data_IF_062839302900
#
_entry.id   IF_062839302900
#
_cell.length_a   1.000
_cell.length_b   1.000
_cell.length_c   1.000
_cell.angle_alpha   90.00
_cell.angle_beta   90.00
_cell.angle_gamma   90.00
#
_symmetry.space_group_name_H-M   'P 1'
#
loop_
_entity.id
_entity.type
_entity.pdbx_description
1 polymer ?
#
# COMPACT_ATOMS: atom_id res chain seq x y z
N UNK A 1 -17.91 48.33 11.00
CA UNK A 1 -18.80 47.82 10.41
C UNK A 1 -18.85 47.76 8.82
N UNK A 2 -19.50 48.73 8.62
CA UNK A 2 -18.95 48.38 6.67
C UNK A 2 -18.11 47.74 6.34
N UNK A 3 -17.12 48.27 6.51
CA UNK A 3 -15.96 47.34 5.96
C UNK A 3 -15.75 46.10 6.32
N UNK A 4 -15.81 45.47 7.59
CA UNK A 4 -15.93 44.30 8.19
C UNK A 4 -17.03 43.61 7.39
N UNK A 5 -18.25 43.90 6.81
CA UNK A 5 -19.11 43.17 5.81
C UNK A 5 -18.56 43.15 5.02
N UNK A 6 -17.93 43.77 3.97
CA UNK A 6 -17.71 43.83 2.76
C UNK A 6 -16.67 42.94 2.67
N UNK A 7 -15.42 42.58 3.98
CA UNK A 7 -14.58 41.37 3.83
C UNK A 7 -15.24 40.35 4.04
N UNK A 8 -16.27 39.76 4.52
CA UNK A 8 -16.52 38.87 4.89
C UNK A 8 -17.37 37.84 3.68
N UNK A 9 -18.06 39.17 2.90
CA UNK A 9 -18.77 38.59 1.49
C UNK A 9 -17.84 38.77 0.31
N UNK A 10 -16.26 39.42 0.00
CA UNK A 10 -15.44 39.12 -0.23
C UNK A 10 -14.63 37.45 0.09
N UNK A 11 -14.21 37.06 1.33
CA UNK A 11 -14.28 36.08 1.92
C UNK A 11 -14.99 35.24 0.89
N UNK A 12 -16.11 34.71 1.30
CA UNK A 12 -17.37 33.89 1.19
C UNK A 12 -17.60 33.62 -0.74
N UNK A 13 -17.18 35.27 -1.12
CA UNK A 13 -17.04 34.56 -2.74
C UNK A 13 -15.51 34.25 -3.41
N UNK A 14 -14.57 34.36 -2.59
CA UNK A 14 -13.50 33.56 -2.67
C UNK A 14 -13.34 32.11 -2.46
N UNK A 15 -13.91 31.82 -1.26
CA UNK A 15 -14.36 30.71 -0.96
C UNK A 15 -15.27 30.03 -2.13
N UNK A 16 -15.99 30.48 -2.77
CA UNK A 16 -17.12 29.96 -3.07
C UNK A 16 -16.63 29.70 -5.18
N UNK A 17 -15.39 31.11 -5.65
CA UNK A 17 -14.48 30.54 -6.75
C UNK A 17 -14.20 29.15 -6.66
N UNK A 18 -13.14 28.81 -5.59
CA UNK A 18 -12.20 27.81 -5.04
C UNK A 18 -12.87 26.49 -5.25
N UNK A 19 -14.47 26.73 -4.63
CA UNK A 19 -15.04 25.51 -4.67
C UNK A 19 -15.49 25.15 -5.53
N UNK A 20 -16.13 25.90 -6.80
CA UNK A 20 -16.52 26.09 -7.86
C UNK A 20 -15.74 25.47 -9.47
N UNK A 21 -13.89 25.84 -8.85
CA UNK A 21 -12.94 25.46 -9.53
C UNK A 21 -12.85 23.75 -9.66
N UNK A 22 -12.63 23.63 -7.97
CA UNK A 22 -12.27 22.43 -7.47
C UNK A 22 -13.63 21.02 -8.15
N UNK A 23 -14.71 21.73 -8.36
CA UNK A 23 -15.73 21.03 -8.48
C UNK A 23 -15.70 20.88 -9.91
N UNK A 24 -15.71 21.69 -11.14
CA UNK A 24 -15.91 21.96 -12.55
C UNK A 24 -14.19 20.57 -12.64
N UNK A 25 -13.56 20.78 -12.23
CA UNK A 25 -12.25 20.11 -12.33
C UNK A 25 -12.05 18.66 -11.65
N UNK A 26 -13.20 18.15 -11.84
CA UNK A 26 -13.38 17.11 -10.45
C UNK A 26 -13.71 15.47 -10.90
N UNK A 27 -13.34 15.64 -12.79
CA UNK A 27 -13.70 14.65 -13.42
C UNK A 27 -12.81 14.84 -15.46
N UNK A 28 -11.51 14.12 -14.84
CA UNK A 28 -10.54 14.06 -14.09
C UNK A 28 -9.98 14.96 -12.73
N UNK A 29 -9.99 14.25 -11.74
CA UNK A 29 -9.19 15.80 -10.93
C UNK A 29 -8.16 16.08 -11.43
N UNK A 30 -8.26 17.84 -11.50
CA UNK A 30 -7.32 18.66 -12.02
C UNK A 30 -7.08 19.96 -10.92
N UNK A 31 -6.93 19.67 -9.84
CA UNK A 31 -6.52 21.14 -9.31
C UNK A 31 -5.82 22.14 -9.40
N UNK A 32 -4.58 21.42 -8.99
CA UNK A 32 -2.58 21.89 -8.76
C UNK A 32 -2.99 22.72 -9.25
N UNK A 33 -3.10 22.85 -10.68
CA UNK A 33 -2.46 23.20 -12.27
C UNK A 33 -4.05 24.22 -12.87
N UNK A 34 -4.95 24.12 -12.50
CA UNK A 34 -6.41 24.34 -12.76
C UNK A 34 -7.11 25.61 -12.39
N UNK A 35 -6.49 25.19 -10.98
CA UNK A 35 -7.07 26.19 -9.49
C UNK A 35 -6.15 26.77 -8.91
N UNK A 36 -5.09 26.92 -9.36
CA UNK A 36 -3.98 27.45 -8.34
C UNK A 36 -4.28 29.42 -8.14
N UNK A 37 -4.87 29.92 -9.24
CA UNK A 37 -4.98 31.22 -9.17
C UNK A 37 -6.20 32.06 -7.93
N UNK A 38 -7.50 30.81 -8.04
CA UNK A 38 -8.33 31.06 -7.00
C UNK A 38 -7.98 30.40 -5.64
N UNK A 39 -7.24 29.71 -5.77
CA UNK A 39 -6.31 29.57 -4.65
C UNK A 39 -5.68 30.06 -3.55
N UNK A 40 -4.57 31.14 -4.58
CA UNK A 40 -3.94 32.07 -4.09
C UNK A 40 -5.20 33.14 -3.67
N UNK A 41 -5.77 33.93 -4.52
CA UNK A 41 -6.31 34.62 -4.17
C UNK A 41 -7.80 34.05 -2.68
N UNK A 42 -7.95 33.13 -2.56
CA UNK A 42 -8.60 32.65 -1.22
C UNK A 42 -7.52 32.74 0.16
N UNK A 43 -6.17 32.22 -0.21
CA UNK A 43 -5.35 32.33 0.81
C UNK A 43 -4.75 33.96 0.84
N UNK A 44 -4.92 34.65 -0.21
CA UNK A 44 -4.36 36.29 0.40
C UNK A 44 -5.57 36.84 1.29
N UNK A 45 -7.36 36.43 0.76
CA UNK A 45 -8.29 36.91 1.57
C UNK A 45 -8.35 36.36 2.77
N UNK A 46 -8.21 35.19 3.11
CA UNK A 46 -8.06 34.28 4.45
C UNK A 46 -6.41 34.94 5.26
N UNK A 47 -5.91 35.46 4.74
CA UNK A 47 -4.97 36.50 5.95
C UNK A 47 -5.15 37.71 5.62
N UNK A 48 -5.89 38.26 5.04
CA UNK A 48 -6.04 39.60 4.97
C UNK A 48 -7.34 39.81 6.03
N UNK A 49 -8.05 38.35 6.46
CA UNK A 49 -9.22 38.73 7.25
C UNK A 49 -8.97 38.15 8.72
N UNK A 50 -8.03 37.15 8.59
CA UNK A 50 -7.40 37.05 10.59
C UNK A 50 -6.48 38.22 10.42
N UNK A 51 -6.18 39.43 9.92
CA UNK A 51 -5.01 40.29 10.18
C UNK A 51 -6.13 41.88 10.01
N UNK A 52 -7.40 41.81 10.23
CA UNK A 52 -8.48 42.84 10.44
C UNK A 52 -8.49 42.87 11.92
N UNK A 53 -7.70 43.56 12.84
CA UNK A 53 -7.43 44.12 13.70
C UNK A 53 -8.05 45.19 14.25
N UNK A 54 -7.99 46.74 13.33
CA UNK A 54 -8.60 47.02 13.21
C UNK A 54 -10.00 47.53 13.03
N UNK A 55 -10.63 46.44 12.34
CA UNK A 55 -11.89 47.40 12.76
C UNK A 55 -12.71 46.37 13.93
N UNK A 56 -13.50 46.99 14.48
CA UNK A 56 -14.04 46.65 15.94
C UNK A 56 -15.50 46.27 15.92
N UNK A 57 -16.07 45.36 16.45
CA UNK A 57 -17.77 45.26 16.67
C UNK A 57 -18.05 46.47 17.77
N UNK A 58 -19.36 46.29 17.91
CA UNK A 58 -19.70 47.36 18.71
C UNK A 58 -19.52 46.99 20.29
N UNK A 59 -19.56 45.55 20.25
CA UNK A 59 -19.54 44.83 21.90
C UNK A 59 -17.51 45.04 21.77
N UNK A 60 -16.95 45.54 20.80
CA UNK A 60 -15.49 45.79 21.00
C UNK A 60 -14.38 44.48 20.59
N UNK A 61 -14.99 43.35 20.15
CA UNK A 61 -14.83 42.30 19.65
C UNK A 61 -14.09 42.26 18.00
N UNK A 62 -13.21 42.10 18.33
CA UNK A 62 -11.89 41.86 16.36
C UNK A 62 -12.68 41.42 15.33
N UNK A 63 -12.94 41.67 14.32
CA UNK A 63 -13.61 41.51 13.02
C UNK A 63 -13.21 39.82 12.97
N UNK A 64 -11.71 39.61 12.91
CA UNK A 64 -10.95 38.04 12.54
C UNK A 64 -11.58 37.48 13.85
N UNK A 65 -12.17 37.86 15.26
CA UNK A 65 -12.60 36.82 16.17
C UNK A 65 -13.92 36.54 15.82
N UNK A 66 -15.12 37.60 15.49
CA UNK A 66 -16.11 37.35 14.71
C UNK A 66 -16.35 36.58 13.69
N UNK A 67 -15.26 36.26 13.43
CA UNK A 67 -15.76 35.85 11.80
C UNK A 67 -14.80 34.48 12.47
N UNK A 68 -14.33 33.90 13.12
CA UNK A 68 -13.30 33.04 13.33
C UNK A 68 -13.81 31.45 14.76
N UNK A 69 -14.27 33.08 15.57
CA UNK A 69 -14.25 32.12 17.24
C UNK A 69 -15.49 32.54 17.52
N UNK A 70 -16.65 33.37 17.22
CA UNK A 70 -17.80 34.19 17.90
C UNK A 70 -18.68 33.13 18.25
N UNK A 71 -18.33 32.05 17.07
CA UNK A 71 -19.98 31.01 17.36
C UNK A 71 -19.01 29.84 17.48
N UNK A 72 -20.33 28.43 17.70
CA UNK A 72 -19.64 27.44 18.25
C UNK A 72 -19.98 26.39 17.04
N UNK A 73 -20.03 27.19 15.72
CA UNK A 73 -19.26 26.55 14.26
C UNK A 73 -18.96 27.87 13.03
N UNK A 74 -17.85 27.88 12.93
CA UNK A 74 -17.58 29.08 11.52
C UNK A 74 -17.53 28.42 10.42
N UNK A 75 -18.33 28.38 9.99
CA UNK A 75 -19.27 28.30 8.15
C UNK A 75 -17.77 28.78 7.66
N UNK A 76 -17.51 29.76 7.53
CA UNK A 76 -16.21 30.47 6.78
C UNK A 76 -14.67 29.29 7.40
N UNK A 77 -14.59 28.82 8.14
CA UNK A 77 -13.41 28.69 9.05
C UNK A 77 -13.88 27.11 8.39
N UNK A 78 -14.38 26.24 8.04
CA UNK A 78 -14.95 24.88 8.01
C UNK A 78 -14.91 24.78 6.77
N UNK A 79 -15.25 25.35 5.66
CA UNK A 79 -14.69 25.74 4.38
C UNK A 79 -13.32 25.92 3.89
N UNK A 80 -12.80 26.93 4.63
CA UNK A 80 -11.29 27.45 4.57
C UNK A 80 -10.15 26.14 4.57
N UNK A 81 -10.72 25.34 6.05
CA UNK A 81 -10.08 24.07 6.60
C UNK A 81 -10.66 23.07 5.45
N UNK A 82 -11.40 22.82 4.85
CA UNK A 82 -11.77 21.95 3.75
C UNK A 82 -10.94 22.07 2.47
N UNK A 83 -11.36 23.51 1.87
CA UNK A 83 -10.25 24.12 1.05
C UNK A 83 -9.28 23.44 1.05
N UNK A 84 -8.06 24.04 1.84
CA UNK A 84 -6.81 23.64 2.31
C UNK A 84 -6.39 22.20 2.76
N UNK A 85 -7.37 21.82 3.39
CA UNK A 85 -6.73 20.16 4.39
C UNK A 85 -7.35 18.94 2.99
N UNK A 86 -8.65 19.05 2.85
CA UNK A 86 -9.22 18.09 1.78
C UNK A 86 -9.42 18.23 0.51
N UNK A 87 -8.94 19.62 0.13
CA UNK A 87 -8.63 19.66 -1.20
C UNK A 87 -7.39 19.35 -1.59
N UNK A 88 -6.78 20.92 -1.20
CA UNK A 88 -5.48 21.08 -1.59
C UNK A 88 -4.17 20.12 -1.13
N UNK A 89 -4.44 20.10 0.15
CA UNK A 89 -3.04 19.10 1.04
C UNK A 89 -3.50 17.84 0.09
N UNK A 90 -4.53 16.79 0.53
CA UNK A 90 -4.73 15.92 -0.13
C UNK A 90 -4.54 15.52 -1.92
N UNK A 91 -4.51 16.72 -2.20
CA UNK A 91 -4.03 16.79 -4.09
C UNK A 91 -2.79 16.38 -4.21
N UNK A 92 -2.15 16.56 -3.17
CA UNK A 92 -0.55 16.52 -3.09
C UNK A 92 0.28 17.68 -4.03
N UNK A 93 -0.27 18.84 -3.82
CA UNK A 93 -0.14 19.81 -4.91
C UNK A 93 1.85 20.68 -4.66
N UNK A 94 1.91 20.51 -2.99
CA UNK A 94 2.91 20.73 -2.79
C UNK A 94 4.07 20.16 -3.66
N UNK A 95 3.24 18.81 -4.20
CA UNK A 95 4.56 18.04 -4.49
C UNK A 95 4.59 18.17 -6.27
N UNK A 96 3.82 18.83 -6.77
CA UNK A 96 4.14 19.64 -8.07
C UNK A 96 4.63 20.94 -7.72
N UNK A 97 4.09 21.39 -7.08
CA UNK A 97 4.37 23.37 -7.31
C UNK A 97 4.90 24.03 -5.71
N UNK A 98 5.41 24.69 -5.33
CA UNK A 98 5.62 25.06 -4.09
C UNK A 98 5.13 26.88 -4.80
N UNK A 99 4.19 27.56 -3.45
CA UNK A 99 3.78 28.66 -3.15
C UNK A 99 4.59 29.39 -2.39
N UNK A 100 5.49 30.33 -2.84
CA UNK A 100 6.05 31.41 -2.19
C UNK A 100 5.40 32.70 -1.55
N UNK A 101 4.90 32.33 -0.70
CA UNK A 101 3.93 33.30 0.20
C UNK A 101 4.28 34.81 0.13
N UNK A 102 3.72 36.09 -0.44
CA UNK A 102 4.21 37.08 0.12
C UNK A 102 2.55 38.32 -0.19
N UNK A 103 2.28 38.16 1.39
CA UNK A 103 1.06 38.59 1.79
C UNK A 103 0.79 40.11 1.93
N UNK A 104 2.07 40.51 2.47
CA UNK A 104 2.23 41.80 2.92
C UNK A 104 1.82 42.64 1.26
N UNK A 105 3.11 42.19 0.45
CA UNK A 105 3.20 43.12 -1.17
C UNK A 105 1.82 42.08 -1.54
N UNK A 106 1.15 41.75 -1.34
CA UNK A 106 0.25 40.48 -2.55
C UNK A 106 1.34 40.50 -3.71
N UNK A 107 2.61 39.49 -3.39
CA UNK A 107 3.45 39.32 -4.92
C UNK A 107 3.56 37.85 -4.33
N UNK A 108 2.80 37.08 -4.11
CA UNK A 108 2.99 35.18 -3.97
C UNK A 108 3.44 34.64 -5.37
N UNK A 109 4.24 34.08 -5.59
CA UNK A 109 4.94 33.48 -6.87
C UNK A 109 4.89 32.02 -6.66
N UNK A 110 4.64 31.50 -8.15
CA UNK A 110 4.75 30.09 -8.27
C UNK A 110 5.95 29.41 -8.52
N UNK A 111 6.36 28.09 -8.12
CA UNK A 111 7.75 27.53 -8.43
C UNK A 111 6.97 26.42 -8.97
N UNK A 112 7.49 25.29 -9.73
CA UNK A 112 7.34 24.27 -10.37
C UNK A 112 8.26 23.29 -10.08
N UNK A 113 7.92 22.11 -9.42
CA UNK A 113 9.25 20.91 -9.29
C UNK A 113 9.67 20.83 -11.05
N UNK A 114 11.03 20.63 -10.58
CA UNK A 114 12.08 19.83 -12.00
C UNK A 114 10.83 18.57 -12.60
N UNK A 115 10.70 18.03 -11.99
CA UNK A 115 9.93 16.73 -12.02
C UNK A 115 8.76 16.91 -12.77
N UNK A 116 7.81 17.97 -12.65
CA UNK A 116 6.66 17.93 -13.14
C UNK A 116 6.82 18.80 -14.15
N UNK A 117 7.57 19.95 -14.14
CA UNK A 117 8.53 20.88 -15.78
C UNK A 117 8.79 19.06 -16.78
N UNK A 118 9.86 18.36 -16.51
CA UNK A 118 10.10 17.37 -17.13
C UNK A 118 8.90 16.49 -17.47
N UNK A 119 8.04 15.64 -16.62
CA UNK A 119 6.66 15.59 -17.10
C UNK A 119 5.92 15.92 -17.98
N UNK A 120 5.51 17.24 -18.12
CA UNK A 120 4.91 18.47 -19.01
C UNK A 120 5.12 17.96 -20.39
N UNK A 121 6.59 18.39 -20.37
CA UNK A 121 7.60 18.14 -21.53
C UNK A 121 7.69 16.82 -22.44
N UNK A 122 7.80 15.98 -21.58
CA UNK A 122 7.49 14.60 -22.04
C UNK A 122 6.05 14.23 -22.46
N UNK A 123 5.03 14.69 -22.09
CA UNK A 123 3.96 14.52 -21.93
C UNK A 123 3.24 15.44 -23.71
N UNK A 124 4.08 16.50 -23.57
CA UNK A 124 3.96 17.34 -24.67
C UNK A 124 4.39 16.98 -26.11
N UNK A 125 5.39 15.87 -26.18
CA UNK A 125 5.73 15.56 -27.30
C UNK A 125 4.97 14.32 -27.60
N UNK A 126 4.97 13.46 -26.95
CA UNK A 126 3.97 12.34 -27.22
C UNK A 126 2.20 13.24 -27.49
N UNK A 127 1.81 13.74 -26.83
CA UNK A 127 1.05 14.49 -27.22
C UNK A 127 0.77 15.06 -28.74
N UNK A 128 2.08 15.81 -29.23
CA UNK A 128 2.00 16.75 -30.53
C UNK A 128 2.25 15.47 -31.16
N UNK A 129 3.05 14.05 -31.23
CA UNK A 129 2.87 13.19 -32.37
C UNK A 129 1.69 12.74 -32.53
N UNK A 130 0.91 12.26 -31.27
CA UNK A 130 -0.98 12.09 -31.49
C UNK A 130 -1.53 12.94 -32.41
N UNK A 131 -1.26 14.27 -32.35
CA UNK A 131 -1.80 15.19 -33.23
C UNK A 131 -2.00 15.15 -34.48
N UNK A 132 -0.29 15.05 -35.11
CA UNK A 132 -0.17 15.06 -36.30
C UNK A 132 -0.57 13.89 -36.87
N UNK A 133 -1.59 12.36 -36.47
CA UNK A 133 -2.48 11.52 -36.93
C UNK A 133 -3.38 11.39 -36.09
N UNK A 134 -3.96 12.74 -36.12
CA UNK A 134 -5.54 12.61 -35.44
C UNK A 134 -6.51 12.76 -36.55
N UNK A 135 -6.16 12.66 -37.48
CA UNK A 135 -6.95 12.60 -39.01
C UNK A 135 -7.17 11.15 -39.20
N UNK A 136 -5.98 10.41 -38.74
CA UNK A 136 -6.31 8.88 -39.36
C UNK A 136 -6.87 8.10 -38.18
N UNK A 137 -7.62 8.78 -37.09
CA UNK A 137 -8.19 8.15 -36.24
C UNK A 137 -9.59 8.18 -36.60
N UNK A 138 -10.60 9.31 -37.56
CA UNK A 138 -11.70 8.86 -38.14
C UNK A 138 -11.83 7.90 -39.17
N UNK A 139 -10.50 7.35 -39.81
CA UNK A 139 -10.53 6.27 -40.51
C UNK A 139 -10.78 5.14 -39.82
N UNK A 140 -10.43 5.03 -38.89
CA UNK A 140 -10.43 3.57 -37.54
C UNK A 140 -9.05 2.67 -37.36
N UNK A 141 -8.48 3.83 -38.13
CA UNK A 141 -7.01 2.68 -38.41
C UNK A 141 -6.05 2.78 -37.20
N UNK A 142 -6.41 2.98 -35.88
CA UNK A 142 -5.79 2.94 -34.73
C UNK A 142 -3.89 2.74 -34.78
N UNK A 143 -3.47 1.95 -35.57
CA UNK A 143 -2.27 0.80 -35.93
C UNK A 143 -1.24 2.14 -35.94
N UNK A 144 -1.48 2.66 -36.73
CA UNK A 144 -0.63 3.83 -37.84
C UNK A 144 0.16 4.66 -35.81
N UNK A 145 -0.61 5.26 -35.33
CA UNK A 145 -0.69 5.42 -33.75
C UNK A 145 0.08 5.20 -32.98
N UNK A 146 -0.49 3.65 -33.09
CA UNK A 146 0.70 2.77 -31.81
C UNK A 146 2.15 2.82 -32.67
N UNK A 147 2.33 2.67 -33.78
CA UNK A 147 3.76 2.47 -34.22
C UNK A 147 4.39 3.24 -34.66
N UNK A 148 4.12 4.88 -35.03
CA UNK A 148 4.33 6.43 -34.98
C UNK A 148 4.78 6.95 -33.15
N UNK A 149 4.06 6.63 -32.21
CA UNK A 149 3.86 7.24 -31.06
C UNK A 149 4.40 6.43 -30.30
N UNK A 150 4.84 5.25 -30.45
CA UNK A 150 5.38 4.11 -29.10
C UNK A 150 6.28 4.57 -28.33
N UNK A 151 7.68 4.84 -29.25
CA UNK A 151 8.47 5.77 -28.58
C UNK A 151 8.21 7.32 -27.49
N UNK A 152 7.90 8.12 -28.46
CA UNK A 152 6.98 9.08 -27.27
C UNK A 152 6.35 8.71 -25.94
N UNK A 153 5.91 7.52 -26.45
CA UNK A 153 4.93 7.11 -25.13
C UNK A 153 5.66 5.73 -24.38
N UNK A 154 6.73 5.51 -24.63
CA UNK A 154 7.68 4.84 -23.99
C UNK A 154 8.66 5.62 -23.01
N UNK A 155 8.70 6.76 -23.47
CA UNK A 155 9.72 7.39 -22.79
C UNK A 155 9.35 8.05 -21.63
N UNK A 156 7.49 8.36 -21.75
CA UNK A 156 6.81 9.31 -21.05
C UNK A 156 6.19 8.06 -19.92
N UNK A 157 6.45 7.18 -20.28
CA UNK A 157 6.16 5.77 -19.10
C UNK A 157 6.98 5.23 -18.42
N UNK A 158 8.12 5.40 -19.01
CA UNK A 158 9.55 5.74 -18.30
C UNK A 158 9.53 6.55 -17.30
N UNK A 159 9.66 7.57 -17.68
CA UNK A 159 10.15 8.37 -16.91
C UNK A 159 8.91 9.04 -15.39
N UNK A 160 7.63 8.02 -15.94
CA UNK A 160 6.77 8.22 -14.52
C UNK A 160 6.99 7.22 -14.16
N UNK A 161 7.18 5.99 -14.69
CA UNK A 161 7.87 4.52 -13.67
C UNK A 161 8.59 4.81 -12.55
N UNK A 162 9.60 5.41 -13.52
CA UNK A 162 11.25 5.60 -12.37
C UNK A 162 10.47 6.25 -11.15
N UNK A 163 10.30 7.56 -11.13
CA UNK A 163 9.24 8.20 -10.05
C UNK A 163 8.55 7.70 -9.32
N UNK A 164 7.34 6.77 -9.72
CA UNK A 164 6.44 6.35 -9.06
C UNK A 164 6.65 4.65 -8.10
N UNK A 165 8.06 4.54 -8.72
CA UNK A 165 8.52 3.33 -7.99
C UNK A 165 9.58 3.71 -6.88
N UNK A 166 9.84 5.03 -6.67
CA UNK A 166 11.23 5.89 -5.92
C UNK A 166 10.22 5.60 -4.63
N UNK A 167 11.29 5.35 -3.37
CA UNK A 167 10.24 5.28 -1.80
C UNK A 167 10.39 7.00 -1.69
N UNK A 168 9.47 7.61 -1.22
CA UNK A 168 9.56 9.36 -0.99
C UNK A 168 9.51 10.30 -1.57
N UNK A 169 9.53 9.85 -2.60
CA UNK A 169 8.78 10.93 -4.09
C UNK A 169 7.40 10.60 -4.34
N UNK A 170 6.76 11.45 -4.43
CA UNK A 170 4.95 11.37 -4.77
C UNK A 170 4.99 12.60 -6.01
N UNK A 171 3.91 12.08 -7.03
CA UNK A 171 3.34 13.04 -7.48
C UNK A 171 2.08 13.89 -7.36
N UNK A 172 1.71 14.92 -7.92
CA UNK A 172 0.55 15.59 -7.63
C UNK A 172 -1.06 14.58 -8.00
N UNK A 173 -1.74 14.66 -7.89
CA UNK A 173 -2.64 13.82 -8.06
C UNK A 173 -3.36 14.60 -9.25
N UNK A 174 -2.76 15.37 -9.78
CA UNK A 174 -3.07 16.20 -11.43
C UNK A 174 -2.21 15.68 -12.70
N UNK A 175 -1.25 15.08 -12.13
CA UNK A 175 -0.03 14.05 -12.76
C UNK A 175 -0.28 12.53 -13.15
N UNK A 176 -0.67 12.17 -11.74
CA UNK A 176 -1.22 10.96 -11.90
C UNK A 176 -2.12 10.60 -12.69
N UNK A 177 -3.30 11.75 -12.58
CA UNK A 177 -4.54 11.24 -13.38
C UNK A 177 -4.16 11.87 -14.68
N UNK A 178 -3.22 12.49 -14.95
CA UNK A 178 -3.22 12.36 -16.32
C UNK A 178 -1.86 11.65 -17.00
N UNK A 179 -1.71 10.97 -16.27
CA UNK A 179 -0.92 9.89 -16.74
C UNK A 179 -2.16 8.23 -16.79
N UNK A 180 -2.66 8.11 -15.89
CA UNK A 180 -3.82 7.26 -15.70
C UNK A 180 -4.82 7.30 -16.87
N UNK A 181 -5.36 8.71 -17.53
CA UNK A 181 -6.04 8.67 -18.85
C UNK A 181 -4.96 8.46 -20.13
N UNK A 182 -4.04 8.66 -19.73
CA UNK A 182 -3.05 8.55 -20.48
C UNK A 182 -2.89 7.23 -21.46
N UNK A 183 -2.63 6.66 -20.11
CA UNK A 183 -2.25 4.98 -20.31
C UNK A 183 -3.94 4.52 -20.58
N UNK A 184 -5.25 5.07 -20.16
CA UNK A 184 -6.05 4.26 -20.58
C UNK A 184 -6.70 4.30 -22.63
N UNK A 185 -6.03 5.81 -22.39
CA UNK A 185 -6.38 6.12 -23.78
C UNK A 185 -5.52 5.39 -24.68
N UNK A 186 -4.22 4.67 -24.26
CA UNK A 186 -3.25 3.68 -25.17
C UNK A 186 -3.83 2.70 -25.38
N UNK A 187 -3.65 1.93 -23.92
CA UNK A 187 -4.19 0.45 -23.78
C UNK A 187 -5.47 -0.21 -24.71
N UNK A 188 -6.58 0.76 -23.73
CA UNK A 188 -8.30 0.33 -23.81
C UNK A 188 -8.81 0.61 -25.52
N UNK A 189 -8.49 2.49 -25.21
CA UNK A 189 -9.18 2.99 -26.16
C UNK A 189 -8.05 2.50 -27.65
N UNK A 190 -7.30 2.51 -27.69
CA UNK A 190 -6.30 2.37 -29.07
C UNK A 190 -5.87 0.78 -29.30
N UNK A 191 -5.90 0.76 -28.16
CA UNK A 191 -5.66 -1.08 -27.43
C UNK A 191 -3.91 -1.26 -28.37
N UNK A 192 -3.09 -0.25 -28.31
CA UNK A 192 -1.91 -0.57 -28.94
C UNK A 192 -1.20 -1.87 -28.06
N UNK A 193 -0.71 -2.70 -28.72
CA UNK A 193 0.62 -4.02 -28.29
C UNK A 193 1.06 -3.40 -26.95
N UNK A 194 0.84 -3.91 -25.82
CA UNK A 194 2.35 -3.91 -25.11
C UNK A 194 3.18 -4.56 -25.53
N UNK A 195 4.66 -3.54 -25.36
CA UNK A 195 6.42 -3.90 -26.23
C UNK A 195 6.55 -5.88 -25.40
N UNK A 196 5.55 -7.02 -25.63
CA UNK A 196 5.61 -7.96 -25.14
C UNK A 196 6.45 -9.09 -26.21
N UNK A 197 7.23 -8.54 -27.36
CA UNK A 197 8.34 -8.93 -27.98
C UNK A 197 9.32 -9.46 -27.24
N UNK A 198 9.72 -8.35 -26.53
CA UNK A 198 11.49 -8.79 -25.89
C UNK A 198 11.45 -9.34 -24.71
N UNK A 199 10.11 -9.20 -23.53
CA UNK A 199 10.01 -9.75 -22.33
C UNK A 199 9.80 -11.52 -22.32
N UNK A 200 8.93 -11.53 -23.56
CA UNK A 200 8.09 -13.52 -23.64
C UNK A 200 9.31 -14.15 -24.01
N UNK A 201 10.48 -13.66 -24.51
CA UNK A 201 12.01 -14.40 -25.03
C UNK A 201 12.63 -14.75 -23.27
N UNK A 202 12.71 -13.45 -23.07
CA UNK A 202 13.09 -13.98 -21.05
C UNK A 202 12.39 -14.60 -20.31
N UNK A 203 11.09 -14.57 -20.29
CA UNK A 203 10.47 -15.26 -19.44
C UNK A 203 10.12 -16.91 -20.18
N UNK A 204 9.82 -16.94 -21.18
CA UNK A 204 10.52 -18.44 -21.81
C UNK A 204 11.84 -18.86 -21.38
N UNK A 205 12.76 -17.89 -21.04
CA UNK A 205 13.78 -18.72 -21.22
C UNK A 205 14.36 -19.23 -19.16
N UNK A 206 13.70 -18.17 -18.74
CA UNK A 206 13.63 -18.29 -17.17
C UNK A 206 12.76 -19.53 -16.70
N UNK A 207 11.87 -19.86 -17.54
CA UNK A 207 10.93 -20.81 -17.42
C UNK A 207 11.49 -22.17 -17.65
N UNK A 208 12.44 -22.00 -18.82
CA UNK A 208 12.91 -23.46 -19.73
C UNK A 208 14.13 -23.48 -18.35
N UNK A 209 14.68 -22.99 -17.70
CA UNK A 209 15.88 -22.91 -16.83
C UNK A 209 15.51 -23.13 -15.64
N UNK A 210 14.49 -22.83 -15.07
CA UNK A 210 13.95 -23.29 -13.87
C UNK A 210 13.15 -25.24 -13.81
N UNK A 211 12.91 -25.39 -15.04
CA UNK A 211 12.40 -26.94 -15.39
C UNK A 211 13.48 -27.51 -15.17
N UNK A 212 14.72 -27.22 -16.21
CA UNK A 212 15.85 -27.88 -16.22
C UNK A 212 16.53 -28.00 -14.71
N UNK A 213 16.82 -27.05 -14.29
CA UNK A 213 17.13 -26.78 -12.19
C UNK A 213 16.44 -27.82 -11.55
N UNK A 214 14.84 -28.39 -11.92
CA UNK A 214 13.78 -28.96 -10.61
C UNK A 214 14.66 -30.45 -11.17
N UNK A 215 14.00 -30.35 -12.58
CA UNK A 215 14.41 -31.98 -13.33
C UNK A 215 15.84 -32.53 -12.39
N UNK A 216 17.28 -31.47 -12.48
CA UNK A 216 18.40 -31.80 -12.15
C UNK A 216 18.40 -32.32 -10.51
N UNK A 217 17.82 -31.81 -9.96
CA UNK A 217 17.33 -31.75 -8.38
C UNK A 217 16.64 -33.08 -8.05
N UNK A 218 15.51 -33.70 -9.07
CA UNK A 218 14.77 -34.67 -9.04
C UNK A 218 15.98 -35.89 -9.03
N UNK A 219 16.37 -36.19 -10.46
CA UNK A 219 17.28 -36.89 -11.00
C UNK A 219 18.01 -37.26 -9.74
N UNK A 220 18.63 -35.91 -9.29
CA UNK A 220 19.83 -36.40 -7.81
C UNK A 220 19.47 -37.20 -6.84
N UNK A 221 18.33 -36.62 -6.32
CA UNK A 221 17.77 -37.18 -5.63
C UNK A 221 17.02 -38.81 -5.30
N UNK A 222 16.35 -38.89 -6.74
CA UNK A 222 16.25 -40.53 -7.02
C UNK A 222 17.16 -41.29 -7.11
N UNK A 223 18.14 -40.53 -8.09
CA UNK A 223 19.42 -41.63 -8.30
C UNK A 223 20.34 -42.14 -7.26
N UNK A 224 19.97 -40.73 -6.11
CA UNK A 224 21.30 -40.93 -4.70
C UNK A 224 20.25 -41.73 -3.79
N UNK A 225 18.87 -41.85 -4.30
CA UNK A 225 18.21 -42.52 -3.13
C UNK A 225 18.18 -43.95 -3.44
N UNK A 226 18.43 -44.59 -4.74
CA UNK A 226 18.55 -45.70 -5.53
C UNK A 226 19.87 -46.31 -5.22
N UNK A 227 21.14 -45.36 -5.62
CA UNK A 227 22.38 -45.96 -4.99
C UNK A 227 22.29 -46.20 -3.58
N UNK A 228 22.00 -45.45 -2.66
CA UNK A 228 21.92 -45.33 -1.30
C UNK A 228 21.16 -47.22 -0.88
N UNK A 229 20.09 -47.15 -1.52
CA UNK A 229 19.15 -48.76 -1.04
C UNK A 229 20.15 -49.86 -1.83
N UNK A 230 20.44 -50.00 -3.14
CA UNK A 230 21.31 -50.67 -3.46
C UNK A 230 22.93 -51.55 -2.14
N UNK A 231 23.47 -50.36 -1.87
CA UNK A 231 24.18 -50.52 -0.68
C UNK A 231 23.77 -51.12 0.45
N UNK A 232 22.21 -51.19 0.67
CA UNK A 232 21.58 -51.37 2.25
C UNK A 232 20.96 -53.07 1.80
N UNK A 233 21.44 -53.45 0.17
CA UNK A 233 21.08 -55.07 0.27
C UNK A 233 21.93 -55.70 0.72
N UNK A 234 22.91 -56.16 1.79
CA UNK A 234 23.67 -57.07 2.13
C UNK A 234 23.27 -56.75 3.81
N UNK A 235 22.23 -57.43 4.24
CA UNK A 235 21.81 -58.18 5.42
C UNK A 235 20.54 -58.69 5.47
N UNK A 236 19.89 -59.75 4.99
CA UNK A 236 18.77 -60.18 4.99
C UNK A 236 18.92 -60.96 6.48
N UNK A 237 18.62 -60.34 7.37
CA UNK A 237 18.47 -61.36 9.10
C UNK A 237 17.13 -62.17 8.68
N UNK A 238 17.10 -63.80 8.38
CA UNK A 238 15.74 -64.56 8.14
C UNK A 238 15.48 -64.49 9.40
N UNK A 239 14.11 -63.60 9.67
CA UNK A 239 13.39 -63.86 10.93
C UNK A 239 12.81 -65.22 10.93
N UNK A 240 13.19 -66.09 11.91
CA UNK A 240 12.63 -67.30 12.08
C UNK A 240 11.54 -66.94 13.74
N UNK A 241 10.41 -65.79 12.51
CA UNK A 241 9.29 -66.43 13.52
C UNK A 241 8.27 -65.20 13.00
N UNK A 242 7.52 -65.84 12.20
CA UNK A 242 6.28 -64.63 11.72
C UNK A 242 5.48 -64.75 13.27
N UNK A 243 5.24 -63.76 13.81
CA UNK A 243 3.90 -62.99 13.80
C UNK A 243 4.12 -61.65 13.90
N UNK A 244 2.88 -60.53 12.88
CA UNK A 244 2.55 -59.28 11.93
C UNK A 244 2.41 -58.65 13.18
N UNK A 245 2.09 -57.17 12.30
CA UNK A 245 3.11 -56.07 12.40
C UNK A 245 2.76 -55.11 13.00
N UNK A 246 4.06 -54.33 13.23
CA UNK A 246 3.53 -52.56 13.72
C UNK A 246 4.95 -52.03 14.42
N UNK A 247 6.06 -51.51 14.65
CA UNK A 247 5.70 -50.79 13.29
C UNK A 247 7.41 -49.79 13.89
N UNK A 248 8.27 -50.63 14.02
CA UNK A 248 9.03 -48.92 14.83
C UNK A 248 10.44 -48.89 13.46
N UNK A 249 10.10 -47.22 13.80
CA UNK A 249 11.28 -46.36 13.07
C UNK A 249 12.65 -46.87 12.88
N UNK A 250 13.34 -45.85 12.03
CA UNK A 250 15.16 -46.03 11.93
C UNK A 250 14.54 -43.91 11.17
N UNK A 251 14.58 -43.04 11.70
CA UNK A 251 15.66 -42.35 12.08
C UNK A 251 16.47 -41.61 10.85
N UNK A 252 16.22 -40.38 10.93
CA UNK A 252 17.08 -39.12 10.92
C UNK A 252 17.14 -37.93 11.92
N UNK A 253 18.41 -37.33 12.27
CA UNK A 253 18.45 -36.89 13.45
C UNK A 253 19.17 -35.46 13.22
N UNK A 254 18.88 -34.63 14.47
CA UNK A 254 19.00 -33.38 14.67
C UNK A 254 18.28 -32.33 13.83
N UNK A 255 17.87 -31.49 15.05
CA UNK A 255 18.37 -31.10 16.28
C UNK A 255 17.83 -29.88 16.21
N UNK A 256 17.29 -29.60 17.78
CA UNK A 256 17.10 -28.00 18.32
C UNK A 256 18.23 -27.43 18.09
N UNK A 257 17.78 -26.30 17.04
CA UNK A 257 18.60 -24.47 17.57
C UNK A 257 17.41 -23.87 16.92
N UNK A 258 16.26 -23.40 17.40
CA UNK A 258 15.64 -21.85 17.79
C UNK A 258 16.95 -21.17 19.09
N UNK A 259 17.57 -20.37 17.82
CA UNK A 259 18.21 -19.76 18.38
C UNK A 259 17.71 -18.70 19.52
N UNK A 260 17.57 -18.03 20.24
CA UNK A 260 17.62 -17.13 21.21
C UNK A 260 18.30 -15.99 20.36
N UNK A 261 18.45 -15.50 19.88
CA UNK A 261 19.10 -14.03 19.75
C UNK A 261 18.32 -13.04 21.03
N UNK A 262 19.42 -12.55 21.36
CA UNK A 262 19.04 -11.33 23.01
C UNK A 262 19.14 -10.11 22.28
N UNK A 263 18.14 -9.23 22.13
CA UNK A 263 18.33 -7.87 22.48
C UNK A 263 17.14 -6.95 21.94
N UNK A 264 16.82 -6.60 22.28
CA UNK A 264 16.26 -4.95 22.35
C UNK A 264 15.29 -5.11 21.88
N UNK A 265 13.38 -5.02 22.62
CA UNK A 265 13.17 -3.58 22.92
C UNK A 265 11.89 -4.08 23.56
N UNK A 266 11.44 -3.55 24.70
CA UNK A 266 10.44 -3.23 26.05
C UNK A 266 9.64 -4.92 26.43
N UNK A 267 9.28 -5.04 27.60
CA UNK A 267 8.71 -5.32 28.62
C UNK A 267 7.21 -5.54 28.06
N UNK A 268 6.86 -6.37 26.74
CA UNK A 268 5.69 -6.54 26.18
C UNK A 268 5.40 -8.24 26.87
N UNK A 269 4.68 -7.98 27.74
CA UNK A 269 4.11 -9.25 28.44
C UNK A 269 3.42 -10.18 27.03
N UNK A 270 3.78 -11.43 26.67
CA UNK A 270 3.45 -12.17 25.85
C UNK A 270 1.65 -12.23 26.43
N UNK A 271 0.89 -11.83 25.72
CA UNK A 271 -0.62 -12.03 26.15
C UNK A 271 -0.81 -13.52 25.78
N UNK A 272 -0.66 -13.97 24.66
CA UNK A 272 -1.17 -14.85 24.84
C UNK A 272 -0.64 -16.32 25.34
N UNK A 273 0.58 -16.30 25.94
CA UNK A 273 1.12 -17.25 27.04
C UNK A 273 -0.33 -16.71 28.47
N UNK A 274 -0.33 -15.30 29.08
CA UNK A 274 -0.99 -15.46 29.91
C UNK A 274 -2.80 -15.40 29.32
N UNK A 275 -3.14 -15.38 28.71
CA UNK A 275 -4.51 -15.34 28.12
C UNK A 275 -4.76 -17.21 27.88
N UNK A 276 -3.76 -17.78 27.46
CA UNK A 276 -3.37 -19.37 27.83
C UNK A 276 -3.78 -19.89 29.42
N UNK A 277 -2.96 -19.61 30.12
CA UNK A 277 -3.01 -19.80 31.65
C UNK A 277 -4.67 -19.68 32.37
N UNK A 278 -5.10 -18.72 31.59
CA UNK A 278 -6.53 -18.12 32.16
C UNK A 278 -8.01 -19.09 31.40
N UNK A 279 -7.09 -19.73 30.22
CA UNK A 279 -8.21 -20.93 29.26
C UNK A 279 -7.74 -21.82 29.75
N UNK A 280 -7.14 -22.41 30.74
CA UNK A 280 -6.56 -23.93 30.53
C UNK A 280 -7.95 -24.17 31.52
N UNK A 281 -8.98 -23.66 32.09
CA UNK A 281 -9.96 -24.82 32.63
C UNK A 281 -10.82 -24.69 31.89
N UNK A 282 -10.91 -24.22 30.74
CA UNK A 282 -11.66 -24.62 29.61
C UNK A 282 -11.24 -25.80 28.53
N UNK A 283 -10.29 -26.38 28.63
CA UNK A 283 -9.41 -27.33 28.06
C UNK A 283 -9.08 -28.64 29.11
N UNK A 284 -9.28 -28.40 30.47
CA UNK A 284 -9.10 -29.21 31.58
C UNK A 284 -9.91 -30.60 30.96
N UNK A 285 -10.62 -30.94 30.27
CA UNK A 285 -10.60 -32.30 29.96
C UNK A 285 -9.96 -33.21 29.26
N UNK A 286 -9.37 -32.02 28.10
CA UNK A 286 -8.79 -32.27 27.27
C UNK A 286 -6.77 -32.72 27.63
N UNK A 287 -6.57 -32.04 29.00
CA UNK A 287 -5.45 -32.10 29.25
C UNK A 287 -5.20 -32.95 29.98
N UNK A 288 -6.60 -33.57 30.79
CA UNK A 288 -6.94 -35.14 32.00
C UNK A 288 -6.54 -35.94 30.81
N UNK A 289 -6.89 -35.97 29.69
CA UNK A 289 -6.67 -37.36 28.56
C UNK A 289 -5.14 -37.52 28.55
N UNK A 290 -4.96 -35.96 28.11
CA UNK A 290 -2.93 -35.95 27.18
C UNK A 290 -2.96 -36.80 28.50
N UNK A 291 -2.63 -36.17 29.79
CA UNK A 291 -1.89 -36.20 31.04
C UNK A 291 -1.82 -37.67 31.42
N UNK A 292 -3.06 -38.66 31.06
CA UNK A 292 -3.46 -40.00 31.42
C UNK A 292 -2.45 -40.70 30.19
N UNK A 293 -2.42 -40.04 28.83
CA UNK A 293 -1.56 -40.52 27.57
C UNK A 293 -0.64 -40.70 28.11
N UNK A 294 0.24 -39.56 28.72
CA UNK A 294 1.89 -39.41 28.91
C UNK A 294 1.86 -40.33 30.16
N UNK A 295 1.08 -40.99 30.99
CA UNK A 295 1.91 -41.88 32.10
C UNK A 295 1.41 -43.18 31.52
N UNK A 296 0.71 -43.49 30.82
CA UNK A 296 0.74 -44.90 29.62
C UNK A 296 2.06 -45.46 28.91
N UNK A 297 2.50 -44.05 28.56
CA UNK A 297 3.85 -44.11 27.62
C UNK A 297 5.26 -43.98 28.39
N UNK A 298 4.61 -43.22 29.32
CA UNK A 298 6.11 -43.22 30.39
C UNK A 298 6.29 -44.55 31.31
N UNK A 299 4.85 -45.36 31.64
CA UNK A 299 5.26 -46.13 32.50
C UNK A 299 5.55 -47.39 31.60
N UNK A 300 5.57 -47.50 30.60
CA UNK A 300 5.88 -48.51 29.46
C UNK A 300 7.71 -47.87 29.09
N UNK A 301 8.70 -49.19 28.96
CA UNK A 301 9.39 -49.13 28.49
C UNK A 301 9.62 -49.27 26.91
N UNK A 302 9.13 -49.60 26.45
CA UNK A 302 8.72 -49.85 24.96
C UNK A 302 7.86 -49.87 24.37
N UNK A 303 7.16 -48.46 23.86
CA UNK A 303 5.50 -48.55 23.38
C UNK A 303 5.70 -47.52 22.10
N UNK A 304 5.15 -47.85 21.57
CA UNK A 304 4.84 -47.51 19.71
C UNK A 304 3.70 -45.89 20.10
N UNK A 305 2.86 -46.15 21.01
CA UNK A 305 1.72 -44.95 21.41
C UNK A 305 2.56 -43.67 21.77
N UNK A 306 2.12 -42.67 20.98
CA UNK A 306 2.74 -40.64 21.15
C UNK A 306 1.10 -40.21 21.49
N UNK A 307 1.22 -39.44 22.07
CA UNK A 307 0.35 -38.66 22.78
C UNK A 307 -0.08 -37.28 21.47
N UNK A 308 0.32 -37.26 20.27
CA UNK A 308 0.40 -35.91 19.80
C UNK A 308 -1.00 -35.71 19.41
N UNK A 309 -1.66 -36.77 18.90
CA UNK A 309 -3.18 -36.24 18.91
C UNK A 309 -3.70 -35.80 20.03
N UNK A 310 -3.81 -36.17 21.43
CA UNK A 310 -4.33 -35.52 22.50
C UNK A 310 -3.97 -34.58 22.78
N UNK A 311 -2.51 -34.24 22.25
CA UNK A 311 -1.45 -32.74 22.74
C UNK A 311 -2.41 -31.56 21.73
N UNK A 312 -2.83 -32.03 20.42
CA UNK A 312 -3.20 -31.26 19.38
C UNK A 312 -4.63 -31.11 19.66
N UNK A 313 -5.70 -31.94 20.13
CA UNK A 313 -6.88 -31.66 20.54
C UNK A 313 -7.02 -30.90 22.07
N UNK A 314 -5.85 -30.69 22.74
CA UNK A 314 -5.74 -29.88 24.24
C UNK A 314 -5.20 -28.31 23.47
N UNK A 315 -4.10 -28.34 22.73
CA UNK A 315 -3.73 -26.84 22.44
C UNK A 315 -4.75 -26.22 21.25
N UNK A 316 -5.68 -27.27 20.72
CA UNK A 316 -6.54 -26.54 19.59
C UNK A 316 -7.99 -26.25 20.78
N UNK A 317 -8.58 -26.70 21.73
CA UNK A 317 -9.78 -26.54 22.37
C UNK A 317 -9.09 -24.95 23.55
N UNK A 318 -7.72 -25.00 23.91
CA UNK A 318 -6.93 -24.19 24.76
C UNK A 318 -6.91 -22.69 23.63
N UNK A 319 -6.95 -22.63 22.60
CA UNK A 319 -6.55 -21.52 21.76
C UNK A 319 -8.29 -20.98 21.70
N UNK A 320 -9.00 -22.27 20.65
CA UNK A 320 -10.06 -21.62 20.69
C UNK A 320 -10.50 -20.75 21.68
N UNK A 321 -10.22 -20.86 23.02
CA UNK A 321 -10.93 -19.76 24.28
C UNK A 321 -9.45 -18.50 24.34
N UNK A 322 -8.30 -18.66 23.91
CA UNK A 322 -7.04 -17.87 23.97
C UNK A 322 -7.11 -16.73 22.90
N UNK A 323 -7.13 -17.28 22.03
CA UNK A 323 -6.54 -16.67 20.59
C UNK A 323 -7.68 -15.02 20.15
N UNK A 324 -8.61 -15.92 20.49
CA UNK A 324 -9.42 -14.09 20.29
C UNK A 324 -9.55 -13.13 21.44
N UNK A 325 -9.24 -13.90 22.54
CA UNK A 325 -9.05 -13.06 23.30
C UNK A 325 -8.08 -12.03 23.88
N UNK A 326 -6.31 -12.90 23.22
CA UNK A 326 -5.09 -12.29 22.95
C UNK A 326 -5.48 -11.89 22.06
N UNK A 327 -6.27 -11.24 20.70
CA UNK A 327 -6.01 -10.61 19.65
C UNK A 327 -6.70 -9.22 20.03
N UNK A 328 -7.80 -9.57 20.87
CA UNK A 328 -8.69 -8.40 21.52
C UNK A 328 -7.49 -7.39 22.33
N UNK A 329 -7.19 -7.83 22.89
CA UNK A 329 -5.30 -7.47 23.79
C UNK A 329 -4.52 -6.86 23.56
N UNK A 330 -4.18 -7.33 22.34
CA UNK A 330 -3.52 -6.45 21.39
C UNK A 330 -3.99 -4.81 20.57
N UNK A 331 -3.12 -3.81 21.10
CA UNK A 331 -3.64 -2.52 20.88
C UNK A 331 -3.16 -1.92 19.64
#
# INVERSE_FOLDING_TARGET
MKRGILTDHRFADAQAKMVRCATNFSSPPKVCTNCIDEFIEFKQIEYDTHHLENVTSLDNTTCSNVIYSNYLMSYSWEISNSLTRSIWDKSRCDSCLEINWDFENRNSTIKYDEKTIKFQDVLFKWRDCVTNYSDTLVEGNTSTICEACEKPYDELFEFYWTIYTEPGIDFCIDVETTMNDTMHIWHNVWKCPDDTKKDRHKDVLMLLMSIVAFGVVLTLFYGGSYVQTERMQQHLIRYSRLEAPQGQRSRLVSSSSFFSSPGASMEGVDQLSQWRERCADHAQKFKEILDECNDRVNSRSNTEETCQQEMMDYIHHLDHCAMPKAFKSLK
#
